data_IF_408660216547
#
_entry.id   IF_408660216547
#
_cell.length_a   1.000
_cell.length_b   1.000
_cell.length_c   1.000
_cell.angle_alpha   90.00
_cell.angle_beta   90.00
_cell.angle_gamma   90.00
#
_symmetry.space_group_name_H-M   'P 1'
#
loop_
_entity.id
_entity.type
_entity.pdbx_description
1 polymer ?
#
# COMPACT_ATOMS: atom_id res chain seq x y z
N UNK A 1 6.24 -25.52 49.81
CA UNK A 1 6.45 -24.16 50.47
C UNK A 1 7.98 -24.01 49.52
N UNK A 2 8.75 -25.12 49.96
CA UNK A 2 10.39 -24.91 49.25
C UNK A 2 9.87 -24.75 47.54
N UNK A 3 8.71 -25.14 46.28
CA UNK A 3 8.49 -24.93 45.24
C UNK A 3 7.99 -23.28 45.34
N UNK A 4 7.21 -22.64 46.09
CA UNK A 4 7.24 -21.46 45.89
C UNK A 4 8.19 -20.34 45.82
N UNK A 5 9.22 -20.77 46.70
CA UNK A 5 10.03 -20.11 47.24
C UNK A 5 11.37 -20.31 46.53
N UNK A 6 11.10 -21.63 45.51
CA UNK A 6 12.46 -21.63 44.18
C UNK A 6 11.78 -20.87 43.35
N UNK A 7 10.33 -20.82 42.77
CA UNK A 7 9.83 -19.87 41.40
C UNK A 7 9.87 -18.43 41.65
N UNK A 8 9.73 -17.98 43.35
CA UNK A 8 9.50 -16.59 43.36
C UNK A 8 11.66 -16.04 43.46
N UNK A 9 12.64 -17.07 43.52
CA UNK A 9 13.89 -16.88 43.70
C UNK A 9 14.07 -16.53 42.04
N UNK A 10 13.46 -17.74 40.88
CA UNK A 10 13.92 -17.59 40.08
C UNK A 10 13.17 -15.96 39.07
N UNK A 11 12.00 -15.76 39.57
CA UNK A 11 11.67 -14.55 39.19
C UNK A 11 12.70 -13.45 39.25
N UNK A 12 12.81 -13.54 39.94
CA UNK A 12 13.96 -12.34 40.98
C UNK A 12 15.20 -11.57 40.28
N UNK A 13 16.08 -13.28 40.15
CA UNK A 13 17.09 -13.18 39.30
C UNK A 13 16.87 -12.81 37.59
N UNK A 14 15.74 -13.09 37.13
CA UNK A 14 15.47 -12.95 35.77
C UNK A 14 14.98 -11.72 35.37
N UNK A 15 14.46 -10.90 36.75
CA UNK A 15 13.91 -9.40 36.84
C UNK A 15 15.49 -8.46 36.62
N UNK A 16 16.32 -8.71 37.56
CA UNK A 16 17.92 -8.46 37.36
C UNK A 16 18.43 -8.20 35.74
N UNK A 17 18.17 -9.62 35.50
CA UNK A 17 18.54 -9.87 33.97
C UNK A 17 18.30 -8.36 33.21
N UNK A 18 17.21 -8.36 33.28
CA UNK A 18 16.20 -8.19 32.12
C UNK A 18 16.68 -6.39 32.40
N UNK A 19 16.37 -5.97 34.09
CA UNK A 19 17.15 -4.45 34.25
C UNK A 19 18.08 -4.56 33.95
N UNK A 20 19.67 -5.31 33.69
CA UNK A 20 20.60 -5.14 33.51
C UNK A 20 20.72 -4.94 31.95
N UNK A 21 19.81 -5.94 31.04
CA UNK A 21 19.59 -5.71 29.59
C UNK A 21 18.66 -3.82 29.26
N UNK A 22 18.02 -3.67 29.70
CA UNK A 22 17.19 -2.40 29.61
C UNK A 22 17.75 -1.43 30.06
N UNK A 23 18.95 -1.10 31.12
CA UNK A 23 20.39 -0.07 30.91
C UNK A 23 21.19 -0.01 29.84
N UNK A 24 20.98 -0.74 29.10
CA UNK A 24 21.93 -0.97 27.93
C UNK A 24 21.53 0.25 26.48
N UNK A 25 22.03 0.76 25.68
CA UNK A 25 21.23 1.87 24.95
C UNK A 25 20.59 0.95 23.68
N UNK A 26 21.32 0.43 22.58
CA UNK A 26 20.70 -0.79 21.57
C UNK A 26 20.98 -1.93 21.76
N UNK A 27 20.05 -2.96 21.86
CA UNK A 27 20.71 -4.20 21.82
C UNK A 27 21.17 -4.92 20.32
N UNK A 28 21.99 -6.07 21.31
CA UNK A 28 22.77 -6.75 20.18
C UNK A 28 22.67 -8.40 20.08
N UNK A 29 22.41 -8.76 19.26
CA UNK A 29 21.91 -10.29 19.17
C UNK A 29 23.01 -11.04 20.22
N UNK A 30 24.07 -10.71 20.87
CA UNK A 30 25.01 -11.03 21.42
C UNK A 30 24.28 -11.23 22.83
N UNK A 31 23.67 -10.39 22.92
CA UNK A 31 23.12 -9.55 24.74
C UNK A 31 22.13 -11.42 24.86
N UNK A 32 21.74 -11.77 24.48
CA UNK A 32 20.37 -13.25 24.76
C UNK A 32 21.16 -13.60 25.36
N UNK A 33 22.53 -14.01 24.81
CA UNK A 33 23.22 -15.31 25.21
C UNK A 33 23.21 -15.86 26.92
N UNK A 34 22.87 -14.43 27.61
CA UNK A 34 22.67 -14.76 28.87
C UNK A 34 21.31 -15.06 29.87
N UNK A 35 20.31 -15.69 28.70
CA UNK A 35 19.41 -15.99 28.77
C UNK A 35 19.02 -17.82 28.41
N UNK A 36 18.28 -18.33 29.27
CA UNK A 36 18.18 -19.53 29.26
C UNK A 36 16.76 -19.69 28.72
N UNK A 37 15.97 -20.65 28.18
CA UNK A 37 14.60 -20.57 27.64
C UNK A 37 13.54 -20.12 28.36
N UNK A 38 13.19 -20.35 29.52
CA UNK A 38 12.31 -20.28 30.24
C UNK A 38 12.49 -18.84 30.50
N UNK A 39 13.72 -18.01 30.74
CA UNK A 39 14.17 -16.54 31.31
C UNK A 39 13.56 -15.71 29.58
N UNK A 40 13.93 -16.23 28.86
CA UNK A 40 13.72 -16.23 26.87
C UNK A 40 12.39 -15.83 26.84
N UNK A 41 11.20 -16.10 27.45
CA UNK A 41 9.70 -16.40 28.06
C UNK A 41 9.24 -15.37 28.50
N UNK A 42 9.70 -15.12 29.88
CA UNK A 42 9.66 -14.06 30.40
C UNK A 42 10.28 -12.91 30.23
N UNK A 43 11.15 -12.48 29.44
CA UNK A 43 11.70 -11.46 28.57
C UNK A 43 10.92 -11.16 27.40
N UNK A 44 10.12 -12.29 26.37
CA UNK A 44 9.19 -12.34 25.33
C UNK A 44 8.11 -11.76 26.10
N UNK A 45 6.95 -11.79 27.27
CA UNK A 45 6.34 -11.55 27.98
C UNK A 45 6.53 -9.65 28.17
N UNK A 46 7.69 -9.64 28.91
CA UNK A 46 8.05 -8.57 29.09
C UNK A 46 8.04 -7.44 27.98
N UNK A 47 8.85 -7.91 26.94
CA UNK A 47 8.86 -6.95 26.09
C UNK A 47 7.24 -6.62 25.26
N UNK A 48 6.38 -7.71 25.16
CA UNK A 48 5.07 -7.39 24.44
C UNK A 48 4.41 -7.08 25.49
N UNK A 49 4.86 -7.15 26.68
CA UNK A 49 3.52 -5.83 27.65
C UNK A 49 4.25 -4.28 27.36
N UNK A 50 5.86 -4.07 27.23
CA UNK A 50 5.68 -2.54 26.92
C UNK A 50 5.66 -2.09 25.99
N UNK A 51 5.42 -3.30 24.54
CA UNK A 51 5.64 -2.44 23.46
C UNK A 51 3.93 -2.40 23.22
N UNK A 52 3.01 -3.00 24.23
CA UNK A 52 1.70 -2.45 24.56
C UNK A 52 1.06 -1.52 25.02
N UNK A 53 2.23 -0.69 25.47
CA UNK A 53 2.21 0.10 27.32
C UNK A 53 2.52 1.46 26.38
N UNK A 54 4.07 1.38 25.97
CA UNK A 54 4.35 2.58 25.53
C UNK A 54 3.79 3.21 24.14
N UNK A 55 3.65 4.34 23.79
CA UNK A 55 3.40 5.20 22.83
C UNK A 55 3.96 6.53 22.71
N UNK A 56 3.84 6.90 21.21
CA UNK A 56 4.76 8.08 20.66
C UNK A 56 6.29 7.78 20.21
N UNK A 57 7.14 8.97 21.24
CA UNK A 57 8.96 8.73 21.16
C UNK A 57 9.15 7.35 21.83
N UNK A 58 8.38 7.41 23.39
CA UNK A 58 8.92 6.25 24.04
C UNK A 58 8.44 4.76 23.67
N UNK A 59 7.54 4.24 22.73
CA UNK A 59 7.67 3.23 21.99
C UNK A 59 8.80 3.23 20.31
N UNK A 60 8.59 4.33 20.07
CA UNK A 60 10.26 4.12 18.98
C UNK A 60 10.97 4.25 19.41
N UNK A 61 11.51 4.75 20.50
CA UNK A 61 12.60 4.32 21.14
C UNK A 61 12.79 3.05 21.30
N UNK A 62 11.83 2.44 22.13
CA UNK A 62 11.94 0.97 22.79
C UNK A 62 12.13 0.05 21.58
N UNK A 63 11.25 0.31 20.41
CA UNK A 63 11.20 -0.57 18.92
C UNK A 63 12.64 -0.58 18.43
N UNK A 64 13.08 0.82 18.35
CA UNK A 64 14.64 0.77 18.28
C UNK A 64 15.75 -0.03 18.74
N UNK A 65 15.46 0.04 19.77
CA UNK A 65 16.24 -0.37 21.00
C UNK A 65 16.10 -1.98 21.33
N UNK A 66 15.22 -2.58 21.09
CA UNK A 66 14.99 -3.97 20.66
C UNK A 66 15.26 -4.82 19.38
N UNK A 67 15.09 -3.89 18.36
CA UNK A 67 15.24 -4.67 16.80
C UNK A 67 16.30 -5.25 16.27
N UNK A 68 16.89 -5.42 16.90
CA UNK A 68 18.15 -6.52 16.38
C UNK A 68 17.89 -7.65 17.31
N UNK A 69 17.53 -7.89 18.33
CA UNK A 69 17.18 -8.87 19.46
C UNK A 69 16.23 -9.33 18.71
N UNK A 70 14.84 -8.88 18.25
CA UNK A 70 13.65 -9.59 17.45
C UNK A 70 13.82 -10.40 16.18
N UNK A 71 12.77 -11.27 16.86
CA UNK A 71 12.71 -12.15 15.75
C UNK A 71 12.13 -12.19 14.36
N UNK A 72 12.67 -12.34 13.36
CA UNK A 72 11.50 -12.06 11.81
C UNK A 72 10.27 -12.02 11.97
N UNK A 73 9.62 -13.10 12.47
CA UNK A 73 8.40 -13.20 12.33
C UNK A 73 7.40 -12.06 13.54
N UNK A 74 8.40 -11.64 15.01
CA UNK A 74 7.92 -10.71 15.44
C UNK A 74 7.94 -9.52 14.27
N UNK A 75 8.93 -8.99 14.24
CA UNK A 75 8.85 -7.93 13.31
C UNK A 75 7.86 -8.02 12.22
N UNK A 76 7.90 -8.61 11.56
CA UNK A 76 6.61 -9.07 10.66
C UNK A 76 5.10 -8.70 11.07
N UNK A 77 4.82 -9.14 12.29
CA UNK A 77 3.80 -9.14 12.98
C UNK A 77 3.80 -7.58 13.39
N UNK A 78 4.73 -6.67 14.23
CA UNK A 78 4.74 -5.44 14.37
C UNK A 78 4.45 -4.70 13.33
N UNK A 79 4.82 -4.95 12.36
CA UNK A 79 5.15 -4.27 11.20
C UNK A 79 3.66 -3.72 10.69
N UNK A 80 3.02 -5.28 10.93
CA UNK A 80 1.38 -5.83 10.35
C UNK A 80 0.80 -4.96 11.24
N UNK A 81 0.74 -4.65 12.43
CA UNK A 81 0.15 -3.84 13.73
C UNK A 81 0.20 -2.20 13.61
N UNK A 82 1.26 -2.18 12.95
CA UNK A 82 1.69 -0.57 12.63
C UNK A 82 0.60 -0.21 11.51
N UNK A 83 0.80 -1.26 10.28
CA UNK A 83 0.48 -0.93 9.42
C UNK A 83 -1.37 -0.84 8.95
N UNK A 84 -1.69 -2.08 10.18
CA UNK A 84 -3.28 -1.41 10.29
C UNK A 84 -3.53 -0.19 10.99
N UNK A 85 -3.02 -0.05 12.11
CA UNK A 85 -3.42 1.20 12.96
C UNK A 85 -3.25 2.57 12.13
N UNK A 86 -2.51 2.90 11.23
CA UNK A 86 -2.08 3.26 10.18
C UNK A 86 -3.41 3.79 9.20
N UNK A 87 -3.69 2.43 9.00
CA UNK A 87 -5.12 2.14 7.72
C UNK A 87 -6.09 3.05 8.20
N UNK A 88 -6.22 2.08 9.86
CA UNK A 88 -7.69 2.43 10.57
C UNK A 88 -7.53 3.95 10.66
N UNK A 89 -6.34 4.55 11.22
CA UNK A 89 -6.67 5.79 11.17
C UNK A 89 -6.63 6.40 10.35
N UNK A 90 -6.76 6.61 9.12
CA UNK A 90 -6.31 7.18 7.66
C UNK A 90 -7.93 6.66 7.28
N UNK A 91 -8.58 5.46 7.49
CA UNK A 91 -10.02 5.47 6.68
C UNK A 91 -11.06 5.85 7.99
N UNK A 92 -10.98 6.05 9.31
CA UNK A 92 -11.55 6.72 10.46
C UNK A 92 -11.33 8.28 9.85
N UNK A 93 -10.50 8.59 9.98
CA UNK A 93 -10.26 10.16 9.56
C UNK A 93 -10.67 10.57 8.19
N UNK A 94 -10.78 10.07 7.28
CA UNK A 94 -11.73 10.87 5.86
C UNK A 94 -13.03 9.94 6.04
N UNK A 95 -13.27 9.41 6.89
CA UNK A 95 -14.88 9.16 7.25
C UNK A 95 -15.33 10.56 7.71
N UNK A 96 -14.61 10.99 9.00
CA UNK A 96 -15.21 11.85 9.85
C UNK A 96 -14.74 13.33 9.16
N UNK A 97 -13.66 13.84 8.19
CA UNK A 97 -13.64 14.74 8.27
C UNK A 97 -13.67 15.26 6.24
N UNK A 98 -13.62 14.47 5.85
CA UNK A 98 -14.14 14.51 3.68
C UNK A 98 -12.59 14.68 3.47
N UNK A 99 -11.39 14.36 4.46
CA UNK A 99 -9.95 14.37 3.23
C UNK A 99 -9.04 13.76 4.24
N UNK A 100 -8.07 13.78 3.36
CA UNK A 100 -7.07 12.97 3.83
C UNK A 100 -6.39 13.44 5.39
N UNK A 101 -5.85 12.75 5.75
CA UNK A 101 -4.93 13.06 7.15
C UNK A 101 -3.61 13.46 6.54
N UNK A 102 -2.90 15.19 7.72
CA UNK A 102 -1.63 14.81 7.59
C UNK A 102 -0.93 13.78 8.31
N UNK A 103 0.40 13.64 7.98
CA UNK A 103 1.13 12.74 9.47
C UNK A 103 1.04 12.86 10.78
N UNK A 104 0.91 14.32 10.75
CA UNK A 104 0.12 14.51 12.37
C UNK A 104 -0.72 13.89 13.01
N UNK A 105 -1.73 14.41 11.89
CA UNK A 105 -3.14 13.71 12.63
C UNK A 105 -3.12 12.16 12.61
N UNK A 106 -2.55 11.27 11.53
CA UNK A 106 -2.19 9.64 12.05
C UNK A 106 -1.15 9.70 12.96
N UNK A 107 -0.32 10.25 12.79
CA UNK A 107 0.62 10.10 14.67
C UNK A 107 -0.74 10.23 16.13
N UNK A 108 -0.89 11.21 16.14
CA UNK A 108 -1.98 11.50 16.90
C UNK A 108 -3.02 10.28 17.15
N UNK A 109 -3.59 10.04 16.40
CA UNK A 109 -4.82 9.09 16.09
C UNK A 109 -4.44 7.64 16.05
N UNK A 110 -2.61 7.12 16.20
CA UNK A 110 -2.66 5.63 16.17
C UNK A 110 -1.70 5.72 17.52
N UNK A 111 -1.37 7.06 18.45
CA UNK A 111 -0.42 7.11 19.24
C UNK A 111 1.28 6.95 19.43
N UNK A 112 1.40 6.75 17.61
CA UNK A 112 2.95 6.79 17.30
C UNK A 112 3.62 8.00 16.97
N UNK A 113 5.07 7.63 17.28
CA UNK A 113 5.59 9.06 16.59
C UNK A 113 5.32 9.59 15.39
N UNK A 114 5.15 10.74 14.84
CA UNK A 114 5.16 11.58 13.50
C UNK A 114 6.52 10.73 12.99
N UNK A 115 7.72 10.57 13.37
CA UNK A 115 8.58 9.79 12.68
C UNK A 115 8.61 8.54 11.85
N UNK A 116 8.09 8.00 12.65
CA UNK A 116 7.65 6.27 12.60
C UNK A 116 6.38 6.39 11.56
N UNK A 117 5.61 6.67 11.67
CA UNK A 117 4.51 7.09 10.93
C UNK A 117 5.14 7.41 9.23
N UNK A 118 5.80 8.55 9.65
CA UNK A 118 6.68 8.87 7.89
C UNK A 118 7.38 7.63 7.27
N UNK A 119 8.34 7.19 8.06
CA UNK A 119 9.27 6.07 8.31
C UNK A 119 8.21 4.96 7.29
N UNK A 120 7.27 4.33 7.76
CA UNK A 120 6.45 3.15 7.57
C UNK A 120 5.90 3.76 5.87
N UNK A 121 4.99 4.49 5.88
CA UNK A 121 4.92 5.00 4.59
C UNK A 121 5.26 5.47 3.61
N UNK A 122 6.62 5.83 3.86
CA UNK A 122 8.13 6.06 2.37
C UNK A 122 8.50 4.49 2.54
N UNK A 123 8.75 3.79 3.34
CA UNK A 123 9.15 2.51 2.71
C UNK A 123 8.13 1.60 2.43
N UNK A 124 6.59 1.63 2.37
CA UNK A 124 6.07 0.87 2.11
C UNK A 124 5.27 0.65 0.74
N UNK A 125 5.84 1.64 0.04
CA UNK A 125 6.09 1.11 -1.62
C UNK A 125 6.52 0.36 -2.20
N UNK A 126 8.18 0.37 -1.28
CA UNK A 126 9.26 -1.20 -1.30
C UNK A 126 9.14 -2.19 -0.43
N UNK A 127 8.15 -2.21 0.65
CA UNK A 127 8.55 -3.57 0.99
C UNK A 127 7.06 -4.55 0.40
N UNK A 128 8.26 -5.72 0.38
CA UNK A 128 7.39 -7.13 -0.38
C UNK A 128 5.81 -7.79 0.31
N UNK A 129 5.58 -6.75 1.60
CA UNK A 129 4.23 -7.24 2.44
C UNK A 129 3.38 -6.11 1.53
N UNK A 130 4.33 -4.61 1.09
CA UNK A 130 2.65 -3.92 0.17
C UNK A 130 2.29 -4.80 -1.31
N UNK A 131 3.70 -5.47 -1.89
CA UNK A 131 3.51 -6.43 -3.02
C UNK A 131 2.37 -7.57 -2.70
N UNK A 132 2.00 -8.34 -2.03
CA UNK A 132 1.58 -9.12 -1.22
C UNK A 132 -0.13 -8.56 -1.23
N UNK A 133 -0.26 -7.47 -0.52
CA UNK A 133 -1.47 -6.64 -0.20
C UNK A 133 -1.72 -6.15 -1.47
N UNK A 134 -1.41 -5.70 -2.47
CA UNK A 134 -1.52 -5.28 -3.73
C UNK A 134 -2.40 -6.61 -4.16
N UNK A 135 -1.80 -7.56 -5.14
CA UNK A 135 -2.19 -9.26 -5.09
C UNK A 135 -3.56 -9.51 -4.40
N UNK A 136 -3.78 -9.43 -3.18
CA UNK A 136 -4.87 -9.61 -2.53
C UNK A 136 -6.10 -8.52 -3.38
N UNK A 137 -5.76 -7.65 -3.07
CA UNK A 137 -7.12 -6.52 -3.57
C UNK A 137 -7.51 -7.07 -5.08
N UNK A 138 -6.18 -6.88 -5.59
CA UNK A 138 -6.50 -7.90 -7.25
C UNK A 138 -7.37 -9.10 -7.00
N UNK A 139 -6.84 -9.97 -6.33
CA UNK A 139 -7.86 -11.35 -5.91
C UNK A 139 -9.75 -11.25 -5.77
N UNK A 140 -9.49 -9.99 -4.92
CA UNK A 140 -10.72 -9.56 -4.24
C UNK A 140 -11.37 -8.86 -5.86
N UNK A 141 -10.84 -8.22 -6.28
CA UNK A 141 -11.48 -7.61 -7.76
C UNK A 141 -12.40 -8.67 -8.27
N UNK A 142 -12.75 -9.70 -8.29
CA UNK A 142 -14.10 -11.24 -8.75
C UNK A 142 -14.75 -10.49 -7.73
N UNK A 143 -14.40 -10.38 -6.99
CA UNK A 143 -15.95 -10.07 -5.23
C UNK A 143 -16.80 -8.61 -5.80
N UNK A 144 -15.59 -8.03 -5.98
CA UNK A 144 -16.54 -6.40 -6.54
C UNK A 144 -17.18 -6.63 -7.65
N UNK A 145 -16.66 -7.01 -8.59
CA UNK A 145 -17.20 -6.95 -10.32
C UNK A 145 -18.55 -7.85 -9.88
N UNK A 146 -18.36 -8.77 -9.13
CA UNK A 146 -19.46 -9.65 -8.96
C UNK A 146 -21.32 -8.74 -8.37
N UNK A 147 -20.73 -8.06 -7.18
CA UNK A 147 -21.63 -6.59 -6.86
C UNK A 147 -21.65 -5.88 -7.80
N UNK A 148 -21.03 -5.22 -8.24
CA UNK A 148 -21.39 -4.01 -9.51
C UNK A 148 -22.56 -4.87 -11.12
N UNK A 149 -21.98 -6.45 -10.76
CA UNK A 149 -23.12 -7.37 -11.94
C UNK A 149 -23.91 -7.19 -11.38
N UNK A 150 -24.59 -7.48 -9.85
CA UNK A 150 -26.06 -7.71 -9.26
C UNK A 150 -26.99 -6.07 -9.55
N UNK A 151 -25.88 -5.07 -9.38
CA UNK A 151 -26.54 -3.55 -9.27
C UNK A 151 -27.00 -3.50 -10.58
N UNK A 152 -26.27 -4.10 -11.68
CA UNK A 152 -26.16 -3.92 -13.31
C UNK A 152 -27.42 -5.10 -13.71
N UNK A 153 -27.80 -5.62 -13.11
CA UNK A 153 -29.21 -6.81 -12.84
C UNK A 153 -30.47 -6.17 -12.26
N UNK A 154 -30.35 -5.20 -10.99
CA UNK A 154 -31.27 -4.64 -10.52
C UNK A 154 -31.54 -3.60 -11.51
N UNK A 155 -31.37 -2.80 -12.31
CA UNK A 155 -31.28 -1.79 -12.90
C UNK A 155 -30.53 -0.70 -12.69
N UNK A 156 -29.36 -0.77 -12.57
CA UNK A 156 -28.53 0.38 -12.42
C UNK A 156 -27.41 0.82 -13.79
N UNK A 157 -28.04 1.39 -14.37
CA UNK A 157 -27.02 1.23 -15.73
C UNK A 157 -26.23 1.99 -15.10
N UNK A 158 -25.68 2.56 -14.62
CA UNK A 158 -23.79 3.15 -14.22
C UNK A 158 -23.25 1.97 -13.79
N UNK A 159 -23.30 0.89 -13.10
CA UNK A 159 -23.11 0.12 -12.44
C UNK A 159 -22.90 -1.07 -14.31
N UNK A 160 -23.85 -1.36 -14.53
CA UNK A 160 -23.76 -2.22 -15.88
C UNK A 160 -22.85 -1.57 -16.91
N UNK A 161 -22.78 -0.46 -17.47
CA UNK A 161 -21.38 0.19 -17.95
C UNK A 161 -20.31 -0.03 -17.06
N UNK A 162 -20.11 0.16 -15.82
CA UNK A 162 -18.77 -0.03 -15.35
C UNK A 162 -18.33 -1.36 -15.52
N UNK A 163 -19.60 -2.41 -15.60
CA UNK A 163 -19.33 -4.01 -15.79
C UNK A 163 -18.86 -4.28 -17.00
N UNK A 164 -19.21 -3.80 -18.51
CA UNK A 164 -18.98 -4.08 -19.64
C UNK A 164 -17.81 -3.58 -19.78
N UNK A 165 -17.46 -2.23 -19.32
CA UNK A 165 -15.77 -1.74 -19.31
C UNK A 165 -14.81 -2.68 -18.69
N UNK A 166 -14.76 -2.91 -17.70
CA UNK A 166 -14.06 -3.79 -17.06
C UNK A 166 -13.93 -4.99 -18.05
N UNK A 167 -15.57 -5.89 -18.11
CA UNK A 167 -14.99 -7.26 -18.87
C UNK A 167 -15.37 -7.05 -19.99
N UNK A 168 -15.06 -5.95 -20.90
CA UNK A 168 -14.29 -5.62 -22.17
C UNK A 168 -13.22 -5.33 -21.93
N UNK A 169 -12.45 -4.72 -21.01
CA UNK A 169 -11.04 -4.37 -21.01
C UNK A 169 -10.09 -5.94 -20.90
N UNK A 170 -11.10 -7.29 -19.95
CA UNK A 170 -10.46 -8.21 -19.70
C UNK A 170 -10.39 -9.18 -20.96
N UNK A 171 -11.00 -9.07 -21.71
CA UNK A 171 -10.68 -9.73 -23.05
C UNK A 171 -9.82 -8.37 -24.15
N UNK A 172 -9.09 -7.64 -23.33
CA UNK A 172 -8.20 -6.42 -24.35
C UNK A 172 -6.65 -7.01 -24.17
N UNK A 173 -6.25 -7.71 -24.01
CA UNK A 173 -4.34 -7.85 -23.61
C UNK A 173 -4.28 -8.88 -24.81
N UNK A 174 -5.32 -9.30 -25.79
CA UNK A 174 -4.97 -9.81 -27.03
C UNK A 174 -5.36 -8.78 -28.47
N UNK A 175 -6.36 -7.39 -27.80
CA UNK A 175 -6.85 -6.50 -28.86
C UNK A 175 -5.75 -5.33 -29.27
N UNK A 176 -4.87 -4.97 -30.18
CA UNK A 176 -4.26 -4.03 -30.74
C UNK A 176 -5.50 -2.89 -30.79
N UNK A 177 -6.47 -2.94 -29.87
CA UNK A 177 -7.31 -2.08 -30.41
C UNK A 177 -7.36 -1.17 -29.33
N UNK A 178 -7.06 0.47 -29.64
CA UNK A 178 -7.01 0.97 -28.28
C UNK A 178 -8.93 1.03 -27.64
N UNK A 179 -9.20 0.89 -26.71
CA UNK A 179 -10.42 1.54 -25.82
C UNK A 179 -10.57 2.67 -26.65
N UNK A 180 -11.84 2.84 -27.64
CA UNK A 180 -12.57 4.31 -28.50
C UNK A 180 -13.35 4.78 -26.97
N UNK A 181 -12.45 5.24 -25.97
CA UNK A 181 -13.30 6.97 -25.60
C UNK A 181 -13.11 7.77 -26.90
N UNK A 182 -14.32 8.17 -26.51
CA UNK A 182 -14.77 9.10 -28.18
C UNK A 182 -13.92 10.24 -28.20
N UNK A 183 -12.78 10.17 -28.19
CA UNK A 183 -11.39 11.18 -28.79
C UNK A 183 -12.03 10.80 -30.47
N UNK A 184 -12.90 12.22 -31.17
CA UNK A 184 -12.99 11.99 -32.38
C UNK A 184 -11.36 11.85 -33.18
N UNK A 185 -11.14 11.23 -33.23
CA UNK A 185 -9.86 11.03 -34.25
C UNK A 185 -10.31 11.39 -35.75
N UNK A 186 -10.76 12.35 -36.00
CA UNK A 186 -11.18 12.84 -37.44
C UNK A 186 -10.55 14.56 -37.50
N UNK A 187 -10.40 14.71 -38.35
CA UNK A 187 -10.25 16.21 -38.96
C UNK A 187 -11.33 16.47 -39.46
N UNK A 188 -12.52 17.45 -39.33
CA UNK A 188 -13.26 18.08 -40.30
C UNK A 188 -13.31 19.28 -40.49
N UNK A 189 -13.15 19.41 -41.90
CA UNK A 189 -13.03 21.03 -42.47
C UNK A 189 -13.84 20.77 -43.12
N UNK A 190 -15.01 21.54 -43.09
CA UNK A 190 -16.54 22.05 -43.74
C UNK A 190 -17.05 20.51 -43.83
N UNK A 191 -17.20 20.38 -44.71
CA UNK A 191 -18.29 18.73 -45.16
C UNK A 191 -17.00 18.10 -45.13
N UNK A 192 -15.44 18.18 -45.50
CA UNK A 192 -15.07 16.88 -45.79
C UNK A 192 -14.21 16.14 -44.16
N UNK A 193 -14.35 15.00 -43.86
CA UNK A 193 -14.05 14.66 -42.64
C UNK A 193 -13.06 13.44 -43.26
N UNK A 194 -12.10 13.82 -42.50
CA UNK A 194 -10.84 13.20 -42.55
C UNK A 194 -10.37 12.11 -41.20
N UNK A 195 -10.68 10.83 -41.55
CA UNK A 195 -10.69 9.72 -40.19
C UNK A 195 -9.68 9.15 -40.18
N UNK A 196 -8.58 8.33 -39.24
CA UNK A 196 -7.87 7.00 -39.25
C UNK A 196 -7.91 6.69 -39.86
N UNK A 197 -9.23 5.91 -39.97
CA UNK A 197 -9.84 4.49 -41.17
C UNK A 197 -10.09 4.84 -42.28
N UNK A 198 -10.25 6.15 -42.53
CA UNK A 198 -10.19 6.48 -44.16
C UNK A 198 -8.97 7.28 -44.92
N UNK A 199 -7.57 7.24 -44.19
CA UNK A 199 -6.45 7.28 -43.94
C UNK A 199 -5.85 6.02 -44.96
N UNK A 200 -5.63 4.93 -43.80
CA UNK A 200 -5.76 3.49 -44.04
C UNK A 200 -5.94 2.48 -44.94
N UNK A 201 -7.37 3.22 -45.45
CA UNK A 201 -7.66 2.66 -47.23
C UNK A 201 -7.08 3.17 -47.98
N UNK A 202 -6.74 4.60 -47.96
CA UNK A 202 -5.80 4.95 -48.88
C UNK A 202 -4.61 4.01 -49.61
N UNK A 203 -4.38 4.17 -51.28
CA UNK A 203 -2.94 3.43 -51.44
C UNK A 203 -2.19 4.70 -51.14
N UNK A 204 -0.84 3.36 -51.18
CA UNK A 204 0.68 3.97 -51.28
C UNK A 204 0.33 5.53 -51.86
N UNK A 205 0.17 6.18 -52.89
CA UNK A 205 0.43 6.99 -54.19
C UNK A 205 -0.65 8.30 -53.61
N UNK A 206 -1.57 8.03 -52.98
CA UNK A 206 -2.52 8.48 -52.90
C UNK A 206 -2.12 8.73 -51.01
N UNK A 207 -1.84 8.41 -50.55
CA UNK A 207 -1.17 8.85 -48.82
C UNK A 207 0.01 9.92 -49.51
N UNK A 208 0.94 9.31 -50.02
CA UNK A 208 1.89 10.68 -50.69
C UNK A 208 1.61 11.75 -51.39
N UNK A 209 0.43 12.16 -52.22
CA UNK A 209 -0.86 13.12 -52.64
C UNK A 209 -0.80 13.71 -51.71
N UNK A 210 -1.72 13.17 -50.39
CA UNK A 210 -1.98 13.84 -49.00
C UNK A 210 -1.30 14.44 -48.66
N UNK A 211 0.14 13.96 -48.00
CA UNK A 211 1.33 14.61 -47.52
C UNK A 211 1.56 15.47 -48.21
N UNK A 212 1.94 15.53 -49.87
CA UNK A 212 2.46 16.99 -50.62
C UNK A 212 1.66 18.14 -50.48
N UNK A 213 -0.05 17.29 -50.43
CA UNK A 213 -1.03 18.99 -50.20
C UNK A 213 -0.76 19.67 -49.08
N UNK A 214 -0.80 18.83 -47.84
CA UNK A 214 -0.39 19.19 -46.31
C UNK A 214 0.60 20.12 -46.26
N UNK A 215 1.67 19.45 -47.07
CA UNK A 215 3.19 20.32 -46.95
C UNK A 215 3.12 21.74 -47.78
N UNK A 216 2.56 22.05 -48.57
CA UNK A 216 2.18 22.88 -49.45
C UNK A 216 0.90 24.10 -49.04
N UNK A 217 0.29 23.55 -48.09
CA UNK A 217 -0.50 24.20 -47.39
C UNK A 217 0.24 25.51 -46.15
N UNK A 218 0.85 24.02 -44.92
CA UNK A 218 1.87 24.78 -44.07
C UNK A 218 2.43 25.83 -44.41
N UNK A 219 3.29 26.16 -45.71
CA UNK A 219 4.45 26.71 -46.12
C UNK A 219 3.53 28.61 -46.53
N UNK A 220 2.62 28.29 -46.81
CA UNK A 220 2.29 29.37 -47.00
C UNK A 220 1.35 30.38 -45.60
N UNK A 221 1.38 29.51 -44.86
CA UNK A 221 0.99 30.13 -43.85
C UNK A 221 1.92 31.04 -42.72
N UNK A 222 3.17 30.32 -43.46
CA UNK A 222 4.17 31.08 -42.85
C UNK A 222 4.56 32.74 -43.32
N UNK A 223 4.16 33.19 -44.34
CA UNK A 223 3.93 34.51 -44.49
C UNK A 223 3.20 35.44 -44.45
#
# INVERSE_FOLDING_TARGET
MKDKLQKQSFKSKTEEKIKGLLSKGKFKEGDLKLFDDEEMTVLGEYFTKKLNELKGTEFDDFYDKIEAITPKDTKTQLWYKIHNSITWAISTFIHDNGRMPSPFEIANKTEMSSYLVNQHMKEYSKDSKYINSKEQFEFMTSKVLAKVFKFAVDGDMRAAKLYFEVVGNLKGENSNNPVINNQNNYIQINQLKLSQEAIEQLAPEQLKEVERLFQQVVLKVKD
#
